data_IF_071659833515
#
_entry.id   IF_071659833515
#
_cell.length_a   1.000
_cell.length_b   1.000
_cell.length_c   1.000
_cell.angle_alpha   90.00
_cell.angle_beta   90.00
_cell.angle_gamma   90.00
#
_symmetry.space_group_name_H-M   'P 1'
#
loop_
_entity.id
_entity.type
_entity.pdbx_description
1 polymer ?
#
# COMPACT_ATOMS: atom_id res chain seq x y z
N UNK A 1 -4.18 -3.55 12.23
CA UNK A 1 -4.34 -4.93 11.16
C UNK A 1 -5.56 -5.48 12.01
N UNK A 2 -5.35 -6.27 13.37
CA UNK A 2 -5.84 -7.16 14.14
C UNK A 2 -7.64 -6.92 14.39
N UNK A 3 -7.60 -5.91 14.74
CA UNK A 3 -8.95 -5.31 14.95
C UNK A 3 -9.95 -4.89 13.95
N UNK A 4 -9.23 -4.75 12.79
CA UNK A 4 -10.01 -4.33 11.60
C UNK A 4 -10.42 -5.58 10.66
N UNK A 5 -9.60 -6.50 11.15
CA UNK A 5 -10.33 -8.03 10.51
C UNK A 5 -11.29 -8.06 11.67
N UNK A 6 -11.23 -8.57 12.67
CA UNK A 6 -12.26 -8.75 13.89
C UNK A 6 -13.32 -7.96 13.92
N UNK A 7 -13.66 -6.28 13.40
CA UNK A 7 -15.14 -6.08 13.44
C UNK A 7 -15.11 -5.96 12.18
N UNK A 8 -14.51 -6.42 10.81
CA UNK A 8 -15.41 -6.37 9.85
C UNK A 8 -15.99 -7.64 9.36
N UNK A 9 -15.75 -8.60 10.45
CA UNK A 9 -16.35 -9.90 10.51
C UNK A 9 -17.78 -9.63 11.55
N UNK A 10 -17.83 -8.64 12.02
CA UNK A 10 -18.87 -8.25 13.10
C UNK A 10 -20.01 -7.66 12.79
N UNK A 11 -19.94 -6.83 11.42
CA UNK A 11 -20.75 -5.55 10.91
C UNK A 11 -20.37 -5.59 9.29
N UNK A 12 -21.22 -5.89 8.77
CA UNK A 12 -21.42 -5.79 6.99
C UNK A 12 -21.18 -4.23 6.32
N UNK A 13 -21.62 -3.31 7.27
CA UNK A 13 -21.65 -1.67 7.10
C UNK A 13 -19.86 -1.56 7.52
N UNK A 14 -19.40 -1.82 8.31
CA UNK A 14 -17.65 -1.50 8.51
C UNK A 14 -16.98 -2.42 7.80
N UNK A 15 -17.68 -3.54 7.45
CA UNK A 15 -16.72 -4.19 6.28
C UNK A 15 -16.63 -3.10 4.68
N UNK A 16 -17.74 -2.75 4.61
CA UNK A 16 -17.80 -1.85 3.39
C UNK A 16 -16.91 -0.37 3.11
N UNK A 17 -16.96 0.12 4.57
CA UNK A 17 -16.60 1.15 4.70
C UNK A 17 -15.11 0.98 5.01
N UNK A 18 -14.25 -0.38 5.80
CA UNK A 18 -13.23 -0.59 5.06
C UNK A 18 -12.72 -0.32 4.19
N UNK A 19 -13.34 -1.49 3.13
CA UNK A 19 -12.88 -1.87 2.08
C UNK A 19 -13.26 -0.25 0.89
N UNK A 20 -14.18 0.33 0.99
CA UNK A 20 -14.24 1.45 0.34
C UNK A 20 -12.57 2.35 0.15
N UNK A 21 -12.62 2.57 2.07
CA UNK A 21 -11.29 3.23 2.16
C UNK A 21 -9.51 2.84 1.36
N UNK A 22 -9.86 1.29 1.50
CA UNK A 22 -8.71 0.53 1.07
C UNK A 22 -9.15 1.08 -0.86
N UNK A 23 -9.83 0.81 -1.39
CA UNK A 23 -9.57 1.43 -2.75
C UNK A 23 -9.64 2.23 -2.95
N UNK A 24 -10.07 3.33 -2.29
CA UNK A 24 -9.50 4.91 -2.58
C UNK A 24 -7.81 4.92 -2.50
N UNK A 25 -7.72 4.35 -1.41
CA UNK A 25 -6.01 4.73 -1.36
C UNK A 25 -4.91 4.00 -2.26
N UNK A 26 -5.78 2.94 -3.14
CA UNK A 26 -5.35 2.28 -4.72
C UNK A 26 -5.25 2.87 -4.83
N UNK A 27 -6.56 3.81 -5.69
CA UNK A 27 -6.42 4.86 -6.48
C UNK A 27 -6.17 5.64 -6.60
N UNK A 28 -5.81 6.51 -5.30
CA UNK A 28 -4.51 7.29 -5.08
C UNK A 28 -3.02 7.61 -5.78
N UNK A 29 -2.99 5.94 -5.24
CA UNK A 29 -1.69 5.60 -5.37
C UNK A 29 -1.03 4.88 -6.52
N UNK A 30 -2.45 4.43 -7.37
CA UNK A 30 -1.78 4.04 -8.88
C UNK A 30 -2.03 5.31 -9.82
N UNK A 31 -2.47 6.38 -9.34
CA UNK A 31 -2.67 7.97 -10.42
C UNK A 31 -0.81 8.56 -9.65
N UNK A 32 -0.60 8.61 -8.98
CA UNK A 32 1.15 9.36 -8.35
C UNK A 32 1.89 8.23 -9.51
N UNK A 33 1.41 6.82 -9.16
CA UNK A 33 2.37 5.93 -10.42
C UNK A 33 2.32 6.51 -11.89
N UNK A 34 1.15 6.80 -12.40
CA UNK A 34 0.35 7.27 -13.84
C UNK A 34 1.62 8.31 -13.75
N UNK A 35 1.36 9.27 -12.82
CA UNK A 35 1.99 10.67 -12.76
C UNK A 35 3.15 10.81 -13.05
N UNK A 36 4.29 9.99 -12.39
CA UNK A 36 5.47 9.63 -12.39
C UNK A 36 6.22 8.97 -13.79
N UNK A 37 5.13 7.83 -14.25
CA UNK A 37 5.51 7.44 -15.37
C UNK A 37 5.38 8.47 -16.17
N UNK A 38 4.28 9.58 -16.23
CA UNK A 38 3.71 10.21 -17.32
C UNK A 38 5.34 11.15 -17.70
N UNK A 39 6.16 11.71 -16.09
CA UNK A 39 7.50 12.24 -16.03
C UNK A 39 8.80 11.54 -16.18
N UNK A 40 8.58 10.64 -17.02
CA UNK A 40 9.83 9.45 -16.77
C UNK A 40 10.34 8.81 -15.41
N UNK A 41 10.11 9.23 -14.35
CA UNK A 41 10.67 8.72 -13.24
C UNK A 41 10.28 7.45 -12.72
N UNK A 42 9.34 6.96 -13.12
CA UNK A 42 9.25 5.67 -13.01
C UNK A 42 8.56 4.41 -14.83
N UNK A 43 9.30 3.31 -14.53
CA UNK A 43 9.14 2.78 -15.14
C UNK A 43 7.88 2.24 -15.95
N UNK A 44 7.19 2.87 -17.13
CA UNK A 44 6.33 2.96 -17.83
C UNK A 44 5.76 1.25 -18.21
N UNK A 45 6.95 0.41 -18.02
CA UNK A 45 6.26 -0.78 -18.28
C UNK A 45 5.20 -1.84 -17.55
N UNK A 46 5.10 -1.28 -15.81
CA UNK A 46 4.81 -1.64 -14.67
C UNK A 46 3.01 -1.42 -14.98
N UNK A 47 2.34 -1.67 -14.95
CA UNK A 47 0.74 -1.71 -14.64
C UNK A 47 0.35 -1.03 -13.05
N UNK A 48 -0.29 0.36 -13.13
CA UNK A 48 0.04 1.23 -12.05
C UNK A 48 -1.03 0.81 -11.07
N UNK A 49 -1.91 0.34 -11.45
CA UNK A 49 -2.94 -0.61 -10.43
C UNK A 49 -2.50 -1.79 -9.22
N UNK A 50 -1.61 -2.60 -10.23
CA UNK A 50 -1.15 -4.00 -10.17
C UNK A 50 -0.10 -3.38 -8.87
N UNK A 51 0.75 -1.94 -9.47
CA UNK A 51 1.73 -1.96 -8.51
C UNK A 51 1.31 -1.48 -7.11
N UNK A 52 0.32 -0.48 -7.56
CA UNK A 52 -0.69 0.19 -5.95
C UNK A 52 -0.89 -0.72 -5.39
N UNK A 53 -1.68 -1.97 -6.19
CA UNK A 53 -2.51 -2.90 -5.15
C UNK A 53 -1.49 -3.86 -4.36
N UNK A 54 0.12 -3.94 -4.72
CA UNK A 54 1.53 -4.58 -4.45
C UNK A 54 1.62 -3.66 -2.82
N UNK A 55 2.02 -2.27 -3.32
CA UNK A 55 2.18 -1.65 -2.09
C UNK A 55 1.34 -1.37 -1.27
N UNK A 56 -0.11 -1.19 -1.26
CA UNK A 56 -0.73 -1.22 -0.61
C UNK A 56 -1.08 -2.82 0.59
N UNK A 57 -0.78 -3.42 0.10
CA UNK A 57 -0.90 -5.50 0.83
C UNK A 57 0.52 -5.35 1.31
N UNK A 58 1.70 -4.81 0.63
CA UNK A 58 2.84 -5.03 1.45
C UNK A 58 2.52 -4.37 3.04
N UNK A 59 2.24 -3.02 2.39
CA UNK A 59 2.37 -1.79 4.05
C UNK A 59 1.30 -2.53 5.45
N UNK A 60 0.54 -3.27 4.47
CA UNK A 60 -0.08 -3.78 6.03
C UNK A 60 0.88 -4.66 6.90
N UNK A 61 1.64 -5.72 6.43
CA UNK A 61 2.64 -6.33 6.80
C UNK A 61 3.47 -5.93 7.47
N UNK A 62 4.39 -4.68 6.85
CA UNK A 62 5.09 -3.71 7.65
C UNK A 62 5.04 -3.29 8.86
N UNK A 63 3.23 -2.56 8.91
CA UNK A 63 2.62 -2.23 9.79
C UNK A 63 2.43 -3.30 11.38
N UNK A 64 2.25 -4.39 10.64
CA UNK A 64 1.90 -5.21 11.75
C UNK A 64 3.02 -5.47 12.25
N UNK A 65 4.72 -5.91 11.58
CA UNK A 65 6.15 -5.87 12.21
C UNK A 65 6.39 -4.50 13.01
N UNK A 66 6.38 -3.39 12.16
CA UNK A 66 6.58 -2.11 13.50
C UNK A 66 5.69 -2.60 14.56
N UNK A 67 4.14 -2.58 14.98
CA UNK A 67 4.10 -3.15 15.62
C UNK A 67 4.58 -4.12 17.31
N UNK A 68 4.64 -5.51 16.34
CA UNK A 68 5.64 -6.26 17.31
C UNK A 68 6.95 -6.15 17.45
N UNK A 69 7.65 -5.61 16.83
CA UNK A 69 8.67 -5.03 16.77
C UNK A 69 9.08 -4.17 17.68
N UNK A 70 8.40 -3.16 17.71
CA UNK A 70 8.08 -1.45 18.22
C UNK A 70 9.35 -0.71 17.92
N UNK A 71 9.48 -0.57 16.98
CA UNK A 71 10.50 -0.25 15.93
C UNK A 71 9.83 0.28 14.61
N UNK A 72 10.47 1.80 14.12
CA UNK A 72 9.89 2.05 12.76
C UNK A 72 10.81 1.29 11.66
N UNK A 73 11.81 0.69 12.20
CA UNK A 73 12.95 -0.16 10.82
C UNK A 73 12.17 -0.66 9.96
N UNK A 74 11.07 -1.65 9.93
CA UNK A 74 10.22 -2.14 9.12
C UNK A 74 9.88 -1.39 7.59
N UNK A 75 9.46 0.14 8.70
CA UNK A 75 8.97 1.14 7.61
C UNK A 75 10.18 1.33 6.95
N UNK A 76 11.04 1.75 6.92
CA UNK A 76 12.53 2.62 6.52
C UNK A 76 12.98 1.63 5.56
N UNK A 77 12.93 0.13 6.01
CA UNK A 77 13.06 -0.94 4.76
C UNK A 77 12.16 -0.95 3.60
N UNK A 78 10.74 -0.35 4.42
CA UNK A 78 10.03 -0.90 3.07
C UNK A 78 10.13 0.10 2.05
N UNK A 79 10.34 1.35 2.94
CA UNK A 79 10.06 2.68 1.85
C UNK A 79 11.08 2.76 1.03
N UNK A 80 12.31 2.34 1.64
CA UNK A 80 13.85 1.79 0.85
C UNK A 80 12.77 0.97 -0.48
N UNK A 81 12.87 0.12 -0.32
CA UNK A 81 12.41 -1.16 -1.73
C UNK A 81 11.65 -0.69 -2.34
N UNK A 82 10.54 0.06 -1.78
CA UNK A 82 9.85 0.41 -2.79
C UNK A 82 9.94 1.66 -3.76
N UNK A 83 10.99 2.78 -3.74
CA UNK A 83 11.57 3.63 -4.11
C UNK A 83 13.14 3.37 -5.11
N UNK A 84 13.63 2.40 -4.07
CA UNK A 84 15.09 1.84 -5.10
C UNK A 84 14.90 1.06 -5.99
N UNK A 85 13.82 0.16 -5.72
CA UNK A 85 13.61 -1.23 -6.43
C UNK A 85 12.58 -0.79 -7.82
N UNK A 86 11.41 -0.43 -6.96
CA UNK A 86 10.01 -1.09 -7.41
C UNK A 86 9.49 0.27 -8.19
N UNK A 87 9.73 1.68 -7.54
CA UNK A 87 9.55 2.63 -8.08
C UNK A 87 10.66 3.16 -9.03
N UNK A 88 11.44 2.49 -9.56
CA UNK A 88 12.71 2.57 -10.54
C UNK A 88 13.04 3.08 -11.83
N UNK A 89 13.11 3.99 -12.00
CA UNK A 89 12.98 3.91 -14.01
C UNK A 89 13.86 2.63 -14.53
#
# INVERSE_FOLDING_TARGET
PKMALEIANLSEPVRAAIKCGMDQFRSLVAQCIREAQAAGEVDGSHDPEALAGFIQASWEGVMIRTQIDRDIAPVDEFVGYIFDTFLKR
#
